data_IF_589917400299
#
_entry.id   IF_589917400299
#
_cell.length_a   1.000
_cell.length_b   1.000
_cell.length_c   1.000
_cell.angle_alpha   90.00
_cell.angle_beta   90.00
_cell.angle_gamma   90.00
#
_symmetry.space_group_name_H-M   'P 1'
#
loop_
_entity.id
_entity.type
_entity.pdbx_description
1 polymer ?
#
# COMPACT_ATOMS: atom_id res chain seq x y z
N UNK A 1 -14.93 -7.20 -4.67
CA UNK A 1 -13.54 -7.04 -4.43
C UNK A 1 -12.85 -7.93 -4.78
N UNK A 2 -11.82 -7.98 -5.01
CA UNK A 2 -11.09 -9.33 -5.66
C UNK A 2 -10.86 -9.04 -7.03
N UNK A 3 -11.32 -7.84 -7.82
CA UNK A 3 -11.21 -8.08 -9.22
C UNK A 3 -10.25 -7.31 -9.61
N UNK A 4 -9.84 -7.13 -10.84
CA UNK A 4 -8.69 -5.49 -11.07
C UNK A 4 -9.37 -5.19 -12.33
N UNK A 5 -9.51 -4.21 -12.83
CA UNK A 5 -10.36 -3.25 -14.08
C UNK A 5 -8.98 -2.62 -15.07
N UNK A 6 -8.74 -3.32 -15.88
CA UNK A 6 -7.47 -2.03 -16.53
C UNK A 6 -8.53 -1.68 -17.71
N UNK A 7 -8.04 -0.56 -18.33
CA UNK A 7 -8.63 0.28 -19.29
C UNK A 7 -7.62 0.64 -20.35
N UNK A 8 -7.88 0.24 -21.20
CA UNK A 8 -7.12 0.35 -22.45
C UNK A 8 -7.73 1.06 -23.71
N UNK A 9 -7.52 2.68 -23.84
CA UNK A 9 -8.49 3.41 -24.53
C UNK A 9 -7.54 3.69 -26.04
N UNK A 10 -7.78 3.83 -27.20
CA UNK A 10 -7.57 3.94 -28.46
C UNK A 10 -6.98 5.15 -28.88
N UNK A 11 -5.92 5.54 -28.84
CA UNK A 11 -5.73 6.98 -29.16
C UNK A 11 -6.44 7.79 -30.38
N UNK A 12 -6.81 8.93 -30.02
CA UNK A 12 -7.87 9.25 -31.19
C UNK A 12 -9.53 8.96 -30.84
N UNK A 13 -9.82 8.45 -30.30
CA UNK A 13 -11.23 8.41 -29.74
C UNK A 13 -11.40 8.78 -28.01
N UNK A 14 -12.66 9.64 -28.35
CA UNK A 14 -12.62 10.38 -26.52
C UNK A 14 -13.29 9.48 -25.78
N UNK A 15 -12.35 8.97 -25.02
CA UNK A 15 -12.50 8.14 -23.75
C UNK A 15 -12.67 9.11 -22.34
N UNK A 16 -13.90 9.31 -21.35
CA UNK A 16 -13.68 9.98 -20.44
C UNK A 16 -13.03 8.71 -19.30
N UNK A 17 -11.82 9.24 -18.89
CA UNK A 17 -11.03 8.43 -17.98
C UNK A 17 -11.13 9.27 -16.63
N UNK A 18 -11.77 10.39 -16.52
CA UNK A 18 -11.94 10.92 -15.48
C UNK A 18 -12.58 10.32 -14.16
N UNK A 19 -14.07 9.86 -15.41
CA UNK A 19 -15.14 9.35 -14.73
C UNK A 19 -15.02 7.83 -14.27
N UNK A 20 -13.89 7.27 -15.38
CA UNK A 20 -13.52 5.74 -14.71
C UNK A 20 -12.28 5.25 -13.80
N UNK A 21 -12.13 6.91 -13.51
CA UNK A 21 -10.54 6.95 -12.57
C UNK A 21 -10.43 5.91 -11.12
N UNK A 22 -11.93 6.75 -10.61
CA UNK A 22 -12.22 5.77 -9.10
C UNK A 22 -12.45 4.23 -9.11
N UNK A 23 -12.72 3.37 -10.18
CA UNK A 23 -12.45 2.31 -10.86
C UNK A 23 -11.49 1.49 -11.22
N UNK A 24 -10.38 1.78 -11.91
CA UNK A 24 -8.66 1.46 -11.48
C UNK A 24 -8.35 1.83 -10.44
N UNK A 25 -8.34 2.64 -9.79
CA UNK A 25 -7.60 3.31 -8.25
C UNK A 25 -7.77 2.44 -7.70
N UNK A 26 -9.16 2.17 -7.40
CA UNK A 26 -9.77 0.92 -6.14
C UNK A 26 -9.19 -0.70 -6.82
N UNK A 27 -9.55 -0.48 -7.57
CA UNK A 27 -9.12 -1.88 -8.22
C UNK A 27 -7.58 -2.26 -8.51
N UNK A 28 -6.53 -1.08 -8.47
CA UNK A 28 -5.36 -1.41 -8.50
C UNK A 28 -4.41 -1.93 -9.72
N UNK A 29 -5.99 -1.29 -10.60
CA UNK A 29 -5.54 -1.67 -12.10
C UNK A 29 -5.35 -0.51 -12.89
N UNK A 30 -4.94 -0.67 -14.33
CA UNK A 30 -3.99 0.55 -15.14
C UNK A 30 -5.03 1.16 -16.19
N UNK A 31 -4.12 2.25 -16.80
CA UNK A 31 -4.80 3.17 -17.97
C UNK A 31 -3.79 3.34 -18.85
N UNK A 32 -3.77 2.59 -19.94
CA UNK A 32 -3.28 2.67 -21.28
C UNK A 32 -3.87 3.62 -22.46
N UNK A 33 -3.45 4.83 -23.11
CA UNK A 33 -3.89 4.82 -24.00
C UNK A 33 -2.41 4.74 -25.06
N UNK A 34 -2.69 4.06 -26.48
CA UNK A 34 -2.39 3.35 -27.17
C UNK A 34 -2.46 3.58 -28.49
N UNK A 35 -1.84 3.35 -29.75
CA UNK A 35 -1.97 3.26 -30.79
C UNK A 35 -2.72 1.95 -31.19
N UNK A 36 -3.87 1.97 -31.91
CA UNK A 36 -4.58 0.52 -32.64
C UNK A 36 -3.20 -0.46 -33.04
N UNK A 37 -2.25 -0.65 -33.31
CA UNK A 37 -1.36 -1.42 -33.62
C UNK A 37 -0.26 -1.85 -32.15
N UNK A 38 -0.38 -1.44 -31.34
CA UNK A 38 0.43 -1.51 -30.46
C UNK A 38 -0.39 -2.33 -29.06
N UNK A 39 -2.41 -2.79 -29.24
CA UNK A 39 -2.86 -3.52 -28.33
C UNK A 39 -2.54 -4.58 -28.27
N UNK A 40 -1.75 -5.54 -29.02
CA UNK A 40 -1.43 -6.50 -28.93
C UNK A 40 -0.53 -7.19 -27.93
N UNK A 41 0.61 -6.21 -27.83
CA UNK A 41 1.80 -6.32 -26.87
C UNK A 41 1.65 -5.50 -25.83
N UNK A 42 0.56 -4.38 -25.27
CA UNK A 42 -0.35 -3.78 -24.00
C UNK A 42 -1.19 -5.65 -23.39
N UNK A 43 -1.77 -6.09 -23.98
CA UNK A 43 -3.00 -7.33 -23.96
C UNK A 43 -1.48 -8.41 -23.19
N UNK A 44 -0.77 -8.65 -23.83
CA UNK A 44 0.66 -9.48 -23.28
C UNK A 44 1.13 -8.60 -22.74
N UNK A 45 1.83 -7.92 -21.97
CA UNK A 45 2.59 -7.36 -21.10
C UNK A 45 1.34 -7.22 -19.70
N UNK A 46 0.30 -6.75 -19.34
CA UNK A 46 -0.83 -6.67 -18.78
C UNK A 46 -1.02 -8.33 -18.13
N UNK A 47 -0.99 -9.31 -19.16
CA UNK A 47 -1.00 -10.74 -18.66
C UNK A 47 0.23 -11.10 -18.39
N UNK A 48 1.27 -10.30 -17.66
CA UNK A 48 2.94 -11.13 -17.34
C UNK A 48 2.51 -10.13 -15.79
N UNK A 49 1.60 -9.32 -15.65
CA UNK A 49 1.57 -8.48 -14.53
C UNK A 49 0.99 -9.16 -13.25
N UNK A 50 1.03 -10.69 -13.51
CA UNK A 50 -0.15 -11.66 -13.15
C UNK A 50 -0.25 -10.98 -11.07
N UNK A 51 -1.79 -10.81 -10.56
CA UNK A 51 -2.00 -10.83 -9.47
C UNK A 51 -2.14 -11.86 -8.85
N UNK A 52 -0.92 -11.61 -7.77
CA UNK A 52 -0.17 -12.76 -6.67
C UNK A 52 -1.22 -12.86 -5.60
N UNK A 53 -2.37 -12.58 -5.16
CA UNK A 53 -2.54 -11.94 -4.20
C UNK A 53 -3.73 -10.97 -3.92
N UNK A 54 -5.25 -11.01 -3.41
CA UNK A 54 -6.85 -9.81 -3.58
C UNK A 54 -7.02 -9.89 -2.23
N UNK A 55 -7.55 -8.97 -2.19
CA UNK A 55 -7.55 -7.96 -0.85
C UNK A 55 -6.98 -7.58 0.15
N UNK A 56 -5.48 -7.27 0.00
CA UNK A 56 -4.30 -7.39 0.58
C UNK A 56 -4.86 -5.70 1.44
N UNK A 57 -4.54 -6.20 2.86
CA UNK A 57 -4.42 -4.92 3.53
C UNK A 57 -3.00 -4.95 4.66
N UNK A 58 -2.46 -4.12 4.11
CA UNK A 58 -1.01 -3.36 5.23
C UNK A 58 -1.18 -2.58 6.01
N UNK A 59 -0.91 -3.88 7.74
CA UNK A 59 -0.58 -2.67 9.03
C UNK A 59 0.82 -2.71 9.08
N UNK A 60 1.50 -1.11 9.22
CA UNK A 60 2.83 -0.90 9.63
C UNK A 60 2.75 -0.57 10.51
N UNK A 61 3.38 -1.14 11.89
CA UNK A 61 3.48 -1.03 13.34
C UNK A 61 5.19 -0.09 13.52
N UNK A 62 5.03 1.45 14.09
CA UNK A 62 6.32 1.48 14.78
C UNK A 62 6.58 1.50 16.28
N UNK A 63 7.32 2.09 16.62
CA UNK A 63 7.62 2.21 17.80
C UNK A 63 7.03 3.15 18.56
N UNK A 64 6.82 3.30 19.58
CA UNK A 64 5.75 3.74 20.52
C UNK A 64 6.81 5.84 20.01
N UNK A 65 7.54 5.99 20.22
CA UNK A 65 8.41 7.38 20.22
C UNK A 65 8.16 8.13 18.65
N UNK A 66 7.68 7.11 17.88
CA UNK A 66 7.62 7.05 16.40
C UNK A 66 6.09 7.56 16.01
N UNK A 67 6.57 8.56 14.92
CA UNK A 67 4.76 8.65 14.04
C UNK A 67 4.71 8.60 12.63
N UNK A 68 4.13 8.03 11.96
CA UNK A 68 3.78 8.79 11.20
C UNK A 68 3.72 10.01 10.36
N UNK A 69 4.27 10.79 8.98
CA UNK A 69 3.65 11.80 8.48
C UNK A 69 3.10 11.60 7.25
N UNK A 70 2.74 12.61 6.35
CA UNK A 70 2.01 12.79 5.43
C UNK A 70 1.30 11.75 4.93
N UNK A 71 0.28 10.84 6.27
CA UNK A 71 -0.31 9.55 5.72
C UNK A 71 -2.00 10.44 6.06
N UNK A 72 -3.33 9.88 5.61
CA UNK A 72 -4.17 9.95 5.84
C UNK A 72 -5.01 10.40 7.26
N UNK A 73 -4.98 10.89 7.92
CA UNK A 73 -5.76 10.37 9.16
C UNK A 73 -6.73 9.27 9.45
N UNK A 74 -7.75 8.82 8.54
CA UNK A 74 -8.41 7.85 8.50
C UNK A 74 -8.05 6.37 8.56
N UNK A 75 -6.35 6.81 8.13
CA UNK A 75 -5.54 4.95 7.91
C UNK A 75 -4.90 5.05 8.81
N UNK A 76 -4.76 6.36 9.83
CA UNK A 76 -4.03 6.33 11.54
C UNK A 76 -4.59 5.57 12.62
N UNK A 77 -4.35 4.80 13.47
CA UNK A 77 -4.50 4.88 14.57
C UNK A 77 -4.20 5.89 14.99
N UNK A 78 -5.01 6.63 16.62
CA UNK A 78 -5.37 7.89 17.29
C UNK A 78 -4.04 8.22 17.49
N UNK A 79 -2.91 7.15 17.86
CA UNK A 79 -1.62 7.47 18.38
C UNK A 79 -0.59 7.98 17.61
N UNK A 80 -1.10 7.83 16.16
CA UNK A 80 -0.27 7.90 15.00
C UNK A 80 1.28 6.88 14.67
N UNK A 81 0.95 5.75 15.55
CA UNK A 81 1.98 4.66 15.39
C UNK A 81 1.70 3.33 14.63
N UNK A 82 0.34 3.26 13.81
CA UNK A 82 0.26 2.23 13.17
C UNK A 82 -0.32 3.12 12.06
N UNK A 83 -0.20 2.70 10.60
CA UNK A 83 -0.90 3.14 9.31
C UNK A 83 -1.51 1.58 8.91
N UNK A 84 -2.62 1.54 8.44
CA UNK A 84 -3.44 0.56 7.83
C UNK A 84 -4.03 0.94 6.53
N UNK A 85 -3.48 0.07 5.55
CA UNK A 85 -3.39 0.77 3.94
C UNK A 85 -4.69 -1.04 3.33
N UNK A 86 -5.44 -0.74 3.11
CA UNK A 86 -6.08 -1.69 1.71
C UNK A 86 -5.66 -0.73 0.62
N UNK A 87 -4.81 -1.93 0.03
CA UNK A 87 -4.08 -1.99 -1.15
C UNK A 87 -4.44 -2.85 -2.46
N UNK A 88 -5.91 -3.37 -2.28
CA UNK A 88 -6.73 -4.20 -2.89
C UNK A 88 -6.13 -5.26 -3.52
N UNK A 89 -5.66 -5.63 -4.74
CA UNK A 89 -4.74 -6.25 -5.56
C UNK A 89 -3.49 -5.62 -5.72
N UNK A 90 -2.88 -7.21 -5.19
CA UNK A 90 -1.23 -6.75 -5.42
C UNK A 90 -0.90 -7.69 -6.53
N UNK A 91 0.60 -7.32 -6.98
CA UNK A 91 1.68 -8.03 -7.81
C UNK A 91 3.42 -8.29 -7.35
N UNK A 92 3.74 -9.16 -8.40
CA UNK A 92 4.90 -8.73 -7.88
C UNK A 92 5.89 -7.08 -8.07
N UNK A 93 5.57 -6.08 -8.98
CA UNK A 93 5.71 -4.95 -8.68
C UNK A 93 5.07 -4.01 -8.03
N UNK A 94 4.15 -4.45 -7.22
CA UNK A 94 3.30 -3.48 -5.74
C UNK A 94 4.19 -3.53 -4.63
N UNK A 95 4.29 -2.18 -4.71
CA UNK A 95 5.28 -1.39 -3.55
C UNK A 95 4.80 -0.22 -2.75
N UNK A 96 4.66 0.05 -1.59
CA UNK A 96 4.15 0.60 -0.45
C UNK A 96 5.19 1.61 0.51
N UNK A 97 4.90 3.17 0.22
CA UNK A 97 6.30 3.67 1.19
C UNK A 97 5.10 4.36 2.10
N UNK A 98 6.18 4.63 2.98
CA UNK A 98 5.42 5.84 3.89
C UNK A 98 7.02 6.08 4.89
N UNK A 99 6.19 7.47 5.55
CA UNK A 99 6.90 8.07 6.17
C UNK A 99 7.10 8.18 7.58
N UNK A 100 7.67 8.41 8.39
CA UNK A 100 7.77 8.34 9.75
C UNK A 100 8.89 9.77 10.78
N UNK A 101 8.55 10.06 11.60
CA UNK A 101 9.58 11.15 12.37
C UNK A 101 9.69 10.27 14.01
N UNK A 102 10.39 11.00 14.96
CA UNK A 102 10.03 10.92 15.99
C UNK A 102 9.11 11.53 16.69
N UNK A 103 8.44 11.40 17.18
CA UNK A 103 7.65 12.06 18.10
C UNK A 103 8.01 14.03 18.62
N UNK A 104 7.42 14.92 19.12
CA UNK A 104 7.40 16.09 19.18
C UNK A 104 8.11 15.97 21.06
N UNK A 105 8.88 16.60 21.65
CA UNK A 105 9.23 16.51 23.13
C UNK A 105 7.82 16.50 24.36
N UNK A 106 7.13 16.82 23.69
CA UNK A 106 5.79 17.21 24.60
C UNK A 106 4.80 15.79 24.61
N UNK A 107 4.94 15.19 23.63
CA UNK A 107 4.00 13.55 23.31
C UNK A 107 5.26 12.43 23.86
N UNK A 108 6.57 12.51 23.71
CA UNK A 108 7.37 11.87 24.45
C UNK A 108 7.93 11.96 25.81
N UNK A 109 8.04 13.01 26.45
CA UNK A 109 7.18 13.01 28.21
C UNK A 109 5.95 12.27 28.59
N UNK A 110 4.94 12.42 28.18
CA UNK A 110 3.97 11.34 28.08
C UNK A 110 4.25 10.10 28.18
N UNK A 111 5.45 9.42 27.67
CA UNK A 111 5.92 8.10 27.33
C UNK A 111 6.74 7.67 28.66
N UNK A 112 5.70 6.64 30.00
CA UNK A 112 6.47 6.73 31.01
C UNK A 112 7.65 5.59 31.09
N UNK A 113 8.51 6.38 31.24
CA UNK A 113 9.95 5.58 31.95
C UNK A 113 10.99 5.57 30.87
N UNK A 114 10.41 6.80 29.57
CA UNK A 114 10.91 6.52 28.03
C UNK A 114 11.94 6.96 27.77
N UNK A 115 13.37 6.88 28.11
CA UNK A 115 14.72 7.66 27.38
C UNK A 115 14.99 6.99 26.44
N UNK A 116 15.13 8.09 25.18
CA UNK A 116 15.69 7.87 23.76
C UNK A 116 16.62 7.45 23.25
N UNK A 117 17.34 7.97 24.77
CA UNK A 117 18.85 7.65 24.58
C UNK A 117 19.66 6.13 25.12
N UNK A 118 18.64 5.40 25.52
CA UNK A 118 19.04 4.23 25.40
C UNK A 118 18.30 3.17 23.97
N UNK A 119 17.78 3.51 23.40
CA UNK A 119 17.29 2.91 22.11
C UNK A 119 18.72 2.53 21.27
N UNK A 120 18.93 1.69 21.27
CA UNK A 120 20.01 1.19 20.24
C UNK A 120 19.43 1.10 18.85
N UNK A 121 17.99 0.20 18.83
CA UNK A 121 17.46 -0.62 17.91
C UNK A 121 15.83 -0.14 17.93
N UNK A 122 15.49 0.44 16.69
CA UNK A 122 14.03 0.25 16.93
C UNK A 122 13.82 -0.07 15.55
N UNK A 123 12.63 -1.18 16.04
CA UNK A 123 11.33 -2.09 15.56
C UNK A 123 10.70 -1.58 14.62
N UNK A 124 10.72 -2.31 13.50
CA UNK A 124 9.52 -2.15 12.20
C UNK A 124 8.28 -3.30 12.37
N UNK A 125 7.39 -3.10 12.38
CA UNK A 125 6.57 -4.47 12.03
C UNK A 125 5.40 -3.97 10.92
N UNK A 126 5.54 -5.14 9.51
CA UNK A 126 4.64 -5.09 8.79
C UNK A 126 3.59 -6.17 8.97
N UNK A 127 2.56 -6.50 8.97
CA UNK A 127 1.66 -6.94 8.73
C UNK A 127 1.01 -7.35 7.63
N UNK A 128 0.74 -8.37 6.88
CA UNK A 128 0.14 -8.35 5.47
C UNK A 128 -0.86 -9.54 5.76
N UNK A 129 -2.10 -8.62 5.97
CA UNK A 129 -3.36 -9.44 6.02
C UNK A 129 -3.89 -10.17 4.09
N UNK A 130 -3.77 -11.24 3.37
CA UNK A 130 -4.65 -11.09 1.85
C UNK A 130 -5.15 -12.24 1.91
N UNK A 131 -5.58 -12.50 0.82
CA UNK A 131 -6.18 -13.77 -0.16
C UNK A 131 -5.57 -13.84 -1.27
N UNK A 132 -4.95 -15.49 -1.11
CA UNK A 132 -4.27 -15.81 -1.68
C UNK A 132 -5.26 -16.29 -3.02
N UNK A 133 -4.95 -16.33 -4.49
CA UNK A 133 -5.62 -17.08 -5.61
C UNK A 133 -6.66 -18.05 -5.35
N UNK A 134 -6.01 -18.95 -4.50
CA UNK A 134 -6.94 -20.66 -4.34
C UNK A 134 -7.95 -20.00 -3.04
N UNK A 135 -8.17 -19.01 -3.11
CA UNK A 135 -9.07 -18.31 -1.62
C UNK A 135 -8.72 -18.43 -0.52
N UNK A 136 -7.64 -18.92 0.00
CA UNK A 136 -7.26 -18.97 1.13
C UNK A 136 -6.73 -17.43 2.19
N UNK A 137 -7.23 -17.20 2.96
CA UNK A 137 -6.86 -16.01 3.83
C UNK A 137 -5.47 -16.22 4.61
N UNK A 138 -4.26 -15.17 3.92
CA UNK A 138 -3.34 -15.32 4.61
C UNK A 138 -2.81 -14.19 5.88
N UNK A 139 -2.14 -14.66 6.65
CA UNK A 139 -1.46 -13.39 7.34
C UNK A 139 0.11 -13.62 7.12
N UNK A 140 0.67 -12.71 6.62
CA UNK A 140 2.45 -12.42 6.87
C UNK A 140 3.12 -11.55 7.13
N UNK A 141 3.72 -11.54 8.42
CA UNK A 141 4.18 -10.92 9.68
C UNK A 141 5.70 -11.01 9.06
N UNK A 142 6.59 -9.32 8.65
CA UNK A 142 8.06 -9.18 8.84
C UNK A 142 7.83 -8.34 9.64
N UNK A 143 9.45 -8.28 10.46
CA UNK A 143 10.07 -7.53 11.56
C UNK A 143 11.42 -7.52 10.89
N UNK A 144 11.66 -5.99 11.13
CA UNK A 144 12.61 -5.36 10.83
C UNK A 144 13.53 -4.16 12.14
N UNK A 145 14.77 -4.60 12.41
CA UNK A 145 15.14 -3.59 13.15
C UNK A 145 16.11 -3.10 12.47
N UNK A 146 16.32 -1.68 12.43
CA UNK A 146 16.86 -0.43 12.27
C UNK A 146 17.94 0.00 13.34
N UNK A 147 19.31 0.31 13.41
CA UNK A 147 19.83 0.65 14.59
C UNK A 147 20.52 2.04 13.31
#
# INVERSE_FOLDING_TARGET
KGVTVNIISIKGEECDLETLRPLYDKTNGNVDIIEPDELKNNFANMMKQEVIATRVVVKVKLHKALEFRNEDEKDLSNEKTILTRDVGNVTEDSEITFEYRVKDQKDLEKLDNFDISKIDQIPFQTIIEYTKLDGMKCIRTITKVQK
#
